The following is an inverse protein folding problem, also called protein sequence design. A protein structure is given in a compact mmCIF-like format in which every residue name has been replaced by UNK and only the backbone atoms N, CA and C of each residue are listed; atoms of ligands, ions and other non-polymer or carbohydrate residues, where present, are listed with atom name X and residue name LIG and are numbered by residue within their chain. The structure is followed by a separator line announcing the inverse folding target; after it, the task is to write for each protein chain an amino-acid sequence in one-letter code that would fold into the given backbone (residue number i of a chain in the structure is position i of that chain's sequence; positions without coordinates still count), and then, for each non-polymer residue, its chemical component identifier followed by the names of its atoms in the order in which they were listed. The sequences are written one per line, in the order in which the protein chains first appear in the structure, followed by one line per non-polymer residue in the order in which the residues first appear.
data_IF_263586357823
#
_entry.id   IF_263586357823
#
_cell.length_a   1.000
_cell.length_b   1.000
_cell.length_c   1.000
_cell.angle_alpha   90.00
_cell.angle_beta   90.00
_cell.angle_gamma   90.00
#
_symmetry.space_group_name_H-M   'P 1'
#
loop_
_entity.id
_entity.type
_entity.pdbx_description
1 polymer ?
2 non-polymer ?
3 non-polymer ?
4 non-polymer ?
5 non-polymer ?
6 water ?
#
# COMPACT_ATOMS: atom_id res chain seq x y z
N UNK A 5 -23.99 1.56 10.14
CA UNK A 5 -24.18 2.06 11.54
C UNK A 5 -22.99 1.66 12.44
N UNK A 6 -22.39 2.66 13.08
CA UNK A 6 -21.23 2.50 13.95
C UNK A 6 -21.71 2.57 15.40
N UNK A 7 -21.60 1.46 16.13
CA UNK A 7 -21.94 1.43 17.56
C UNK A 7 -20.94 2.25 18.39
N UNK A 8 -21.32 2.49 19.64
CA UNK A 8 -20.51 3.28 20.56
C UNK A 8 -19.21 2.58 20.92
N UNK A 9 -18.14 3.35 21.05
CA UNK A 9 -16.90 2.82 21.67
C UNK A 9 -17.14 2.57 23.14
N UNK A 10 -16.47 1.54 23.71
CA UNK A 10 -16.51 1.37 25.15
C UNK A 10 -15.68 2.43 25.86
N UNK A 11 -15.82 2.52 27.19
CA UNK A 11 -14.91 3.31 28.01
C UNK A 11 -13.48 2.84 27.76
N UNK A 12 -12.56 3.80 27.62
CA UNK A 12 -11.14 3.51 27.41
C UNK A 12 -10.33 4.53 28.20
N UNK A 13 -9.21 4.09 28.76
CA UNK A 13 -8.30 4.98 29.50
C UNK A 13 -7.03 5.09 28.70
N UNK A 14 -6.74 6.30 28.22
CA UNK A 14 -5.53 6.55 27.44
C UNK A 14 -5.09 7.99 27.65
N UNK A 15 -3.86 8.32 27.24
CA UNK A 15 -3.39 9.68 27.44
C UNK A 15 -4.20 10.70 26.66
N UNK A 16 -4.48 11.82 27.30
CA UNK A 16 -5.26 12.89 26.68
C UNK A 16 -4.45 13.53 25.56
N UNK A 17 -5.04 13.69 24.37
CA UNK A 17 -4.32 14.46 23.36
C UNK A 17 -4.29 15.91 23.81
N UNK A 18 -3.17 16.58 23.57
CA UNK A 18 -3.05 17.99 23.96
C UNK A 18 -2.85 18.86 22.74
N UNK A 19 -3.75 19.81 22.62
CA UNK A 19 -3.88 20.66 21.47
C UNK A 19 -2.60 21.49 21.23
N UNK A 20 -1.96 21.90 22.32
CA UNK A 20 -0.76 22.75 22.27
C UNK A 20 0.56 21.95 22.36
N UNK A 21 0.45 20.63 22.23
CA UNK A 21 1.59 19.73 22.08
C UNK A 21 1.38 18.87 20.82
N UNK A 22 2.09 19.19 19.73
CA UNK A 22 2.11 18.28 18.56
C UNK A 22 2.71 16.93 18.91
N UNK A 23 2.24 15.88 18.24
CA UNK A 23 2.83 14.54 18.35
C UNK A 23 4.27 14.63 17.78
N UNK A 24 4.35 14.96 16.50
CA UNK A 24 5.58 15.08 15.74
C UNK A 24 5.73 16.50 15.25
N UNK A 25 6.87 17.12 15.53
CA UNK A 25 7.23 18.45 15.03
C UNK A 25 8.25 18.40 13.90
N UNK A 26 8.77 17.21 13.59
CA UNK A 26 9.84 17.03 12.61
C UNK A 26 9.36 16.69 11.21
N UNK A 27 8.08 16.34 11.08
CA UNK A 27 7.52 15.89 9.81
C UNK A 27 6.11 16.46 9.60
N UNK A 28 5.72 16.54 8.34
CA UNK A 28 4.36 16.85 7.93
C UNK A 28 3.46 15.65 8.23
N UNK A 29 2.42 15.86 9.01
CA UNK A 29 1.52 14.77 9.43
C UNK A 29 0.11 14.87 8.81
N UNK A 30 -0.12 15.89 7.98
CA UNK A 30 -1.39 16.01 7.23
C UNK A 30 -1.08 16.69 5.89
N UNK A 31 -1.68 16.19 4.81
CA UNK A 31 -1.47 16.77 3.50
C UNK A 31 -2.29 18.09 3.35
N UNK A 32 -2.01 18.89 2.32
CA UNK A 32 -2.83 20.11 2.14
C UNK A 32 -4.28 19.87 1.73
N UNK A 33 -4.66 18.63 1.42
CA UNK A 33 -6.05 18.28 1.24
C UNK A 33 -6.62 17.54 2.45
N UNK A 34 -5.95 17.69 3.60
CA UNK A 34 -6.43 17.20 4.90
C UNK A 34 -6.52 15.68 4.97
N UNK A 35 -5.57 15.01 4.35
CA UNK A 35 -5.38 13.58 4.54
C UNK A 35 -4.24 13.36 5.54
N UNK A 36 -4.47 12.54 6.57
CA UNK A 36 -3.35 12.18 7.46
C UNK A 36 -2.18 11.54 6.73
N UNK A 37 -0.97 11.88 7.16
CA UNK A 37 0.24 11.17 6.74
C UNK A 37 0.65 10.37 7.96
N UNK A 38 0.69 9.05 7.79
CA UNK A 38 0.78 8.11 8.89
C UNK A 38 2.25 7.86 9.30
N UNK A 39 2.60 8.42 10.45
CA UNK A 39 3.90 8.23 11.12
C UNK A 39 3.67 7.70 12.54
N UNK A 40 4.69 7.02 13.09
CA UNK A 40 4.63 6.61 14.47
C UNK A 40 4.52 7.85 15.37
N UNK A 41 3.64 7.76 16.34
CA UNK A 41 3.36 8.88 17.27
C UNK A 41 2.11 9.66 16.91
N UNK A 42 1.58 9.48 15.70
CA UNK A 42 0.35 10.18 15.28
C UNK A 42 -0.95 9.48 15.65
N UNK A 43 -0.86 8.18 15.96
CA UNK A 43 -2.07 7.39 16.20
C UNK A 43 -2.03 6.59 17.49
N UNK A 44 -3.18 6.47 18.13
CA UNK A 44 -3.39 5.59 19.26
C UNK A 44 -4.03 4.33 18.66
N UNK A 45 -3.23 3.28 18.56
CA UNK A 45 -3.68 2.04 17.92
C UNK A 45 -4.82 1.34 18.67
N UNK A 46 -4.90 1.53 19.99
CA UNK A 46 -6.01 0.97 20.76
C UNK A 46 -7.35 1.55 20.31
N UNK A 47 -7.40 2.87 20.07
CA UNK A 47 -8.62 3.52 19.60
C UNK A 47 -8.96 3.00 18.21
N UNK A 48 -7.99 2.98 17.31
CA UNK A 48 -8.23 2.51 15.95
C UNK A 48 -8.62 1.03 15.90
N UNK A 49 -7.94 0.18 16.66
CA UNK A 49 -8.36 -1.21 16.73
C UNK A 49 -9.80 -1.39 17.16
N UNK A 50 -10.23 -0.63 18.17
CA UNK A 50 -11.62 -0.67 18.61
C UNK A 50 -12.57 -0.28 17.48
N UNK A 51 -12.29 0.84 16.83
CA UNK A 51 -13.15 1.33 15.75
C UNK A 51 -13.28 0.29 14.63
N UNK A 52 -12.16 -0.28 14.19
CA UNK A 52 -12.20 -1.23 13.08
C UNK A 52 -12.74 -2.60 13.46
N UNK A 53 -12.45 -3.08 14.68
CA UNK A 53 -13.07 -4.35 15.15
C UNK A 53 -14.57 -4.24 15.32
N UNK A 54 -15.04 -3.09 15.76
CA UNK A 54 -16.51 -2.87 15.94
C UNK A 54 -17.24 -2.93 14.59
N UNK A 55 -16.53 -2.70 13.48
CA UNK A 55 -17.08 -2.87 12.12
C UNK A 55 -16.80 -4.27 11.53
N UNK A 56 -16.20 -5.18 12.28
CA UNK A 56 -15.78 -6.51 11.83
C UNK A 56 -15.03 -6.44 10.50
N UNK A 57 -14.02 -5.58 10.46
CA UNK A 57 -13.31 -5.28 9.23
C UNK A 57 -12.51 -6.46 8.69
N UNK A 58 -12.64 -6.72 7.38
CA UNK A 58 -11.84 -7.73 6.71
C UNK A 58 -10.89 -7.06 5.71
N UNK A 59 -9.61 -7.40 5.80
CA UNK A 59 -8.60 -6.81 4.96
C UNK A 59 -8.08 -7.88 4.02
N UNK A 60 -8.15 -7.61 2.71
CA UNK A 60 -7.53 -8.45 1.69
C UNK A 60 -6.13 -7.94 1.41
N UNK A 61 -5.16 -8.84 1.28
CA UNK A 61 -3.79 -8.47 0.91
C UNK A 61 -3.45 -9.21 -0.36
N UNK A 62 -3.16 -8.49 -1.43
CA UNK A 62 -2.78 -9.11 -2.69
C UNK A 62 -1.28 -9.09 -2.84
N UNK A 63 -0.73 -10.16 -3.36
CA UNK A 63 0.69 -10.25 -3.60
C UNK A 63 0.94 -11.13 -4.83
N UNK A 64 1.85 -10.70 -5.70
CA UNK A 64 2.19 -11.44 -6.91
C UNK A 64 3.52 -12.13 -6.72
N UNK A 65 3.55 -13.43 -7.04
CA UNK A 65 4.78 -14.22 -6.90
C UNK A 65 4.90 -15.06 -8.16
N UNK A 66 5.48 -14.44 -9.18
CA UNK A 66 5.57 -15.00 -10.53
C UNK A 66 7.02 -15.33 -10.82
N UNK A 67 7.24 -16.48 -11.46
CA UNK A 67 8.57 -16.98 -11.79
C UNK A 67 9.46 -17.11 -10.54
N UNK A 68 10.66 -16.55 -10.52
CA UNK A 68 11.56 -16.78 -9.41
C UNK A 68 11.09 -16.12 -8.10
N UNK A 69 10.12 -15.20 -8.19
CA UNK A 69 9.68 -14.47 -6.99
C UNK A 69 8.85 -15.31 -6.03
N UNK A 70 8.49 -16.55 -6.42
CA UNK A 70 7.88 -17.46 -5.45
C UNK A 70 8.78 -17.72 -4.24
N UNK A 71 10.10 -17.62 -4.42
CA UNK A 71 11.03 -17.79 -3.31
C UNK A 71 10.85 -16.78 -2.17
N UNK A 72 10.23 -15.64 -2.44
CA UNK A 72 10.02 -14.62 -1.39
C UNK A 72 8.79 -14.86 -0.52
N UNK A 73 7.93 -15.80 -0.91
CA UNK A 73 6.66 -15.96 -0.23
C UNK A 73 6.77 -16.41 1.20
N UNK A 74 7.71 -17.29 1.51
CA UNK A 74 7.78 -17.85 2.85
C UNK A 74 8.02 -16.77 3.89
N UNK A 75 9.06 -15.96 3.68
CA UNK A 75 9.36 -14.87 4.62
C UNK A 75 8.27 -13.79 4.61
N UNK A 76 7.73 -13.49 3.43
CA UNK A 76 6.67 -12.49 3.32
C UNK A 76 5.48 -12.90 4.19
N UNK A 77 5.01 -14.12 4.00
CA UNK A 77 3.80 -14.58 4.71
C UNK A 77 4.01 -14.82 6.21
N UNK A 78 5.15 -15.40 6.57
CA UNK A 78 5.45 -15.66 7.96
C UNK A 78 5.60 -14.37 8.75
N UNK A 79 6.22 -13.36 8.16
CA UNK A 79 6.34 -12.08 8.83
C UNK A 79 5.01 -11.32 8.78
N UNK A 80 4.21 -11.45 7.73
CA UNK A 80 2.85 -10.90 7.73
C UNK A 80 2.01 -11.45 8.90
N UNK A 81 2.15 -12.74 9.19
CA UNK A 81 1.49 -13.33 10.32
C UNK A 81 1.88 -12.69 11.66
N UNK A 82 3.13 -12.27 11.77
CA UNK A 82 3.58 -11.61 13.00
C UNK A 82 3.16 -10.16 13.13
N UNK A 83 2.95 -9.47 12.02
CA UNK A 83 2.85 -8.00 12.04
C UNK A 83 1.70 -7.32 11.30
N UNK A 84 0.99 -8.04 10.42
CA UNK A 84 0.05 -7.40 9.53
C UNK A 84 -1.37 -7.63 10.04
N UNK A 85 -2.01 -6.58 10.55
CA UNK A 85 -3.43 -6.61 10.90
C UNK A 85 -3.75 -7.69 11.92
N UNK A 86 -2.84 -7.91 12.87
CA UNK A 86 -3.05 -9.00 13.84
C UNK A 86 -4.28 -8.65 14.70
N UNK A 87 -5.18 -9.60 14.83
CA UNK A 87 -6.43 -9.45 15.54
C UNK A 87 -7.64 -9.17 14.67
N UNK A 88 -7.38 -8.83 13.40
CA UNK A 88 -8.42 -8.52 12.44
C UNK A 88 -8.54 -9.65 11.45
N UNK A 89 -9.62 -9.64 10.68
CA UNK A 89 -9.82 -10.65 9.66
C UNK A 89 -8.96 -10.34 8.44
N UNK A 90 -8.19 -11.30 7.96
CA UNK A 90 -7.25 -11.12 6.83
C UNK A 90 -7.43 -12.24 5.82
N UNK A 91 -7.53 -11.88 4.55
CA UNK A 91 -7.56 -12.82 3.43
C UNK A 91 -6.41 -12.48 2.51
N UNK A 92 -5.42 -13.38 2.44
CA UNK A 92 -4.32 -13.20 1.50
C UNK A 92 -4.72 -13.76 0.15
N UNK A 93 -4.35 -13.05 -0.91
CA UNK A 93 -4.58 -13.53 -2.27
C UNK A 93 -3.22 -13.58 -2.94
N UNK A 94 -2.73 -14.78 -3.21
CA UNK A 94 -1.41 -14.99 -3.78
C UNK A 94 -1.60 -15.33 -5.25
N UNK A 95 -1.20 -14.43 -6.13
CA UNK A 95 -1.27 -14.63 -7.57
C UNK A 95 0.06 -15.22 -8.03
N UNK A 96 0.05 -16.41 -8.64
CA UNK A 96 1.30 -17.09 -9.01
C UNK A 96 1.11 -17.93 -10.27
N UNK A 97 2.20 -18.14 -10.99
CA UNK A 97 2.21 -19.12 -12.09
C UNK A 97 2.63 -20.52 -11.59
N UNK A 98 2.96 -20.64 -10.30
CA UNK A 98 3.42 -21.90 -9.72
C UNK A 98 2.67 -22.21 -8.42
N UNK A 99 1.40 -22.63 -8.51
CA UNK A 99 0.65 -22.87 -7.28
C UNK A 99 1.32 -23.87 -6.33
N UNK A 100 2.03 -24.87 -6.89
CA UNK A 100 2.70 -25.88 -6.06
C UNK A 100 3.95 -25.38 -5.33
N UNK A 101 4.45 -24.20 -5.70
CA UNK A 101 5.62 -23.62 -5.06
C UNK A 101 5.22 -22.67 -3.93
N UNK A 102 3.92 -22.49 -3.69
CA UNK A 102 3.48 -21.66 -2.56
C UNK A 102 3.78 -22.41 -1.25
N UNK A 103 4.54 -21.80 -0.32
CA UNK A 103 4.91 -22.49 0.92
C UNK A 103 3.70 -22.72 1.82
N UNK A 104 3.70 -23.81 2.60
CA UNK A 104 2.62 -24.07 3.54
C UNK A 104 2.95 -23.27 4.80
N UNK A 105 2.23 -22.19 5.00
CA UNK A 105 2.50 -21.28 6.12
C UNK A 105 1.30 -21.37 7.05
N UNK A 106 1.60 -21.52 8.33
CA UNK A 106 0.60 -21.64 9.38
C UNK A 106 0.03 -20.27 9.72
N UNK A 107 -1.28 -20.16 9.65
CA UNK A 107 -1.99 -18.89 9.86
C UNK A 107 -2.66 -18.86 11.21
N UNK A 108 -2.69 -17.68 11.81
CA UNK A 108 -3.51 -17.39 12.98
C UNK A 108 -4.99 -17.45 12.69
N UNK A 109 -5.80 -17.55 13.74
CA UNK A 109 -7.23 -17.65 13.59
C UNK A 109 -7.82 -16.43 12.89
N UNK A 110 -8.85 -16.63 12.09
CA UNK A 110 -9.49 -15.55 11.35
C UNK A 110 -8.76 -15.08 10.09
N UNK A 111 -7.80 -15.87 9.63
CA UNK A 111 -6.95 -15.51 8.52
C UNK A 111 -6.97 -16.66 7.54
N UNK A 112 -7.06 -16.32 6.26
CA UNK A 112 -7.10 -17.32 5.20
C UNK A 112 -6.26 -16.92 4.01
N UNK A 113 -5.90 -17.90 3.20
CA UNK A 113 -5.04 -17.69 2.04
C UNK A 113 -5.64 -18.43 0.85
N UNK A 114 -5.77 -17.73 -0.27
CA UNK A 114 -6.20 -18.28 -1.53
C UNK A 114 -5.06 -18.16 -2.52
N UNK A 115 -4.81 -19.23 -3.28
CA UNK A 115 -3.84 -19.25 -4.35
C UNK A 115 -4.60 -19.04 -5.66
N UNK A 116 -4.26 -18.02 -6.41
CA UNK A 116 -4.90 -17.73 -7.71
C UNK A 116 -3.85 -17.90 -8.78
N UNK A 117 -4.08 -18.86 -9.68
CA UNK A 117 -3.13 -19.13 -10.72
C UNK A 117 -3.31 -18.12 -11.84
N UNK A 118 -2.19 -17.61 -12.34
CA UNK A 118 -2.16 -16.70 -13.47
C UNK A 118 -1.11 -17.12 -14.49
N UNK A 119 -1.15 -16.45 -15.65
CA UNK A 119 -0.12 -16.56 -16.69
C UNK A 119 1.14 -15.79 -16.30
N UNK A 120 2.29 -16.33 -16.69
CA UNK A 120 3.58 -15.65 -16.51
C UNK A 120 3.97 -14.84 -17.76
N UNK A 121 4.19 -13.55 -17.54
CA UNK A 121 4.99 -12.57 -18.33
C UNK A 121 4.31 -11.27 -18.81
N UNK A 128 4.17 -3.44 -18.09
CA UNK A 128 3.88 -3.59 -16.66
C UNK A 128 2.46 -4.01 -16.34
N UNK A 129 1.70 -4.49 -17.33
CA UNK A 129 0.23 -4.43 -17.23
C UNK A 129 -0.46 -5.41 -16.30
N UNK A 130 0.26 -6.47 -15.90
CA UNK A 130 -0.37 -7.60 -15.28
C UNK A 130 -1.04 -7.25 -13.94
N UNK A 131 -0.32 -6.59 -13.04
CA UNK A 131 -0.89 -6.44 -11.69
C UNK A 131 -2.17 -5.60 -11.70
N UNK A 132 -2.17 -4.46 -12.40
CA UNK A 132 -3.35 -3.59 -12.43
C UNK A 132 -4.54 -4.28 -13.08
N UNK A 133 -4.28 -4.97 -14.19
CA UNK A 133 -5.32 -5.73 -14.86
C UNK A 133 -5.88 -6.84 -13.98
N UNK A 134 -4.99 -7.58 -13.31
CA UNK A 134 -5.40 -8.73 -12.51
C UNK A 134 -6.26 -8.28 -11.30
N UNK A 135 -5.89 -7.17 -10.67
CA UNK A 135 -6.67 -6.65 -9.54
C UNK A 135 -8.04 -6.08 -9.92
N UNK A 136 -8.13 -5.45 -11.10
CA UNK A 136 -9.36 -4.79 -11.55
C UNK A 136 -10.30 -5.80 -12.19
N UNK A 139 -10.70 -10.13 -10.80
CA UNK A 139 -11.00 -10.44 -9.40
C UNK A 139 -12.07 -9.53 -8.80
N UNK A 140 -12.76 -8.79 -9.68
CA UNK A 140 -13.58 -7.65 -9.27
C UNK A 140 -14.71 -8.06 -8.34
N UNK A 141 -15.50 -9.02 -8.79
CA UNK A 141 -16.64 -9.52 -8.02
C UNK A 141 -16.22 -10.23 -6.72
N UNK A 142 -15.13 -10.99 -6.78
CA UNK A 142 -14.69 -11.75 -5.61
C UNK A 142 -14.32 -10.85 -4.43
N UNK A 143 -13.46 -9.87 -4.70
CA UNK A 143 -13.02 -8.95 -3.65
C UNK A 143 -14.20 -8.19 -3.03
N UNK A 144 -15.12 -7.71 -3.87
CA UNK A 144 -16.31 -7.03 -3.37
C UNK A 144 -17.12 -7.86 -2.39
N UNK A 145 -17.19 -9.17 -2.61
CA UNK A 145 -17.95 -10.06 -1.74
C UNK A 145 -17.17 -10.44 -0.48
N UNK A 146 -15.84 -10.46 -0.54
CA UNK A 146 -15.04 -11.11 0.50
C UNK A 146 -14.29 -10.21 1.46
N UNK A 147 -13.98 -8.97 1.06
CA UNK A 147 -13.20 -8.08 1.92
C UNK A 147 -13.74 -6.65 1.88
N UNK A 148 -13.38 -5.87 2.89
CA UNK A 148 -13.75 -4.47 2.98
C UNK A 148 -12.71 -3.54 2.37
N UNK A 149 -11.46 -3.85 2.62
CA UNK A 149 -10.30 -3.12 2.10
C UNK A 149 -9.37 -4.06 1.37
N UNK A 150 -8.65 -3.52 0.38
CA UNK A 150 -7.60 -4.21 -0.33
C UNK A 150 -6.33 -3.47 -0.14
N UNK A 151 -5.28 -4.23 0.14
CA UNK A 151 -3.91 -3.75 0.29
C UNK A 151 -3.07 -4.51 -0.73
N UNK A 152 -2.32 -3.81 -1.54
CA UNK A 152 -1.61 -4.39 -2.68
C UNK A 152 -0.15 -4.13 -2.54
N UNK A 153 0.65 -5.16 -2.29
CA UNK A 153 2.07 -5.02 -2.00
C UNK A 153 2.99 -5.91 -2.82
N UNK A 154 4.24 -5.47 -2.95
CA UNK A 154 5.33 -6.26 -3.47
C UNK A 154 5.61 -7.46 -2.54
N UNK A 155 6.09 -8.55 -3.15
CA UNK A 155 6.41 -9.80 -2.42
C UNK A 155 7.84 -9.87 -1.88
N UNK A 156 8.76 -9.13 -2.51
CA UNK A 156 10.18 -9.15 -2.17
C UNK A 156 10.45 -8.23 -0.97
N UNK A 157 9.76 -8.55 0.12
CA UNK A 157 9.63 -7.68 1.27
C UNK A 157 9.45 -8.53 2.50
N UNK A 158 9.65 -7.93 3.66
CA UNK A 158 9.33 -8.56 4.94
C UNK A 158 8.77 -7.54 5.91
N UNK A 159 7.83 -7.97 6.74
CA UNK A 159 7.34 -7.15 7.83
C UNK A 159 8.28 -7.27 9.01
N UNK A 160 8.72 -6.14 9.55
CA UNK A 160 9.53 -6.09 10.74
C UNK A 160 8.82 -5.49 11.95
N UNK A 161 7.71 -4.79 11.74
CA UNK A 161 7.02 -4.12 12.81
C UNK A 161 5.57 -3.96 12.39
N UNK A 162 4.78 -3.48 13.32
CA UNK A 162 3.32 -3.26 13.16
C UNK A 162 2.92 -2.57 11.83
N UNK A 163 2.06 -3.25 11.06
CA UNK A 163 1.32 -2.63 9.97
C UNK A 163 -0.13 -3.00 10.23
N UNK A 164 -0.94 -2.04 10.63
CA UNK A 164 -2.29 -2.31 11.09
C UNK A 164 -3.32 -1.35 10.54
N UNK A 165 -4.45 -1.27 11.24
CA UNK A 165 -5.61 -0.58 10.71
C UNK A 165 -5.45 0.94 10.57
N UNK A 166 -4.39 1.51 11.18
CA UNK A 166 -4.06 2.90 10.92
C UNK A 166 -3.93 3.24 9.42
N UNK A 167 -3.64 2.24 8.57
CA UNK A 167 -3.49 2.52 7.13
C UNK A 167 -4.81 2.59 6.39
N UNK A 168 -5.87 2.05 6.99
CA UNK A 168 -7.11 1.86 6.25
C UNK A 168 -7.94 3.15 6.13
N UNK A 169 -8.51 3.31 4.95
CA UNK A 169 -9.08 4.57 4.45
C UNK A 169 -9.61 4.27 3.04
N UNK A 170 -10.46 5.15 2.49
CA UNK A 170 -10.89 4.84 1.11
C UNK A 170 -9.78 4.66 0.08
N UNK A 171 -8.74 5.51 0.12
CA UNK A 171 -7.63 5.41 -0.84
C UNK A 171 -6.32 5.84 -0.24
N UNK A 172 -5.28 5.00 -0.31
CA UNK A 172 -3.96 5.38 0.18
C UNK A 172 -2.84 5.02 -0.79
N UNK A 173 -1.83 5.89 -0.79
CA UNK A 173 -0.53 5.56 -1.34
C UNK A 173 0.54 5.71 -0.29
N UNK A 174 1.76 5.33 -0.65
CA UNK A 174 2.90 5.29 0.24
C UNK A 174 4.05 6.10 -0.36
N UNK A 175 4.64 6.96 0.44
CA UNK A 175 5.82 7.71 0.01
C UNK A 175 7.00 6.80 -0.31
N UNK A 176 7.51 6.94 -1.53
CA UNK A 176 8.71 6.22 -1.98
C UNK A 176 9.88 6.60 -1.07
N UNK A 177 10.59 5.61 -0.53
CA UNK A 177 11.65 5.89 0.44
C UNK A 177 12.85 6.70 -0.12
N UNK A 178 13.10 6.59 -1.41
CA UNK A 178 14.15 7.38 -2.09
C UNK A 178 13.81 8.84 -2.36
N UNK A 179 12.55 9.26 -2.25
CA UNK A 179 12.13 10.58 -2.76
C UNK A 179 11.36 11.47 -1.80
N UNK A 180 11.18 11.05 -0.55
CA UNK A 180 10.33 11.81 0.38
C UNK A 180 10.92 13.18 0.71
N UNK A 181 12.25 13.32 0.57
CA UNK A 181 12.91 14.62 0.75
C UNK A 181 13.14 15.43 -0.53
N UNK A 182 12.67 14.93 -1.68
CA UNK A 182 13.01 15.50 -2.96
C UNK A 182 12.01 16.56 -3.37
N UNK A 183 12.48 17.56 -4.13
CA UNK A 183 11.56 18.51 -4.72
C UNK A 183 10.95 17.88 -5.97
N UNK A 184 9.80 18.38 -6.39
CA UNK A 184 8.97 17.71 -7.40
C UNK A 184 9.62 17.62 -8.77
N UNK A 185 10.45 18.60 -9.13
CA UNK A 185 11.15 18.54 -10.40
C UNK A 185 12.11 17.33 -10.50
N UNK A 186 12.62 16.86 -9.35
CA UNK A 186 13.48 15.68 -9.27
C UNK A 186 12.74 14.34 -9.27
N UNK A 187 11.42 14.36 -9.02
CA UNK A 187 10.64 13.13 -9.06
C UNK A 187 10.74 12.48 -10.42
N UNK A 188 10.83 11.14 -10.44
CA UNK A 188 10.95 10.41 -11.69
C UNK A 188 9.58 10.09 -12.27
N UNK A 189 8.68 11.08 -12.29
CA UNK A 189 7.42 10.96 -12.99
C UNK A 189 7.70 10.75 -14.48
N UNK A 190 6.74 10.19 -15.19
CA UNK A 190 6.81 10.21 -16.66
C UNK A 190 6.73 11.67 -17.15
N UNK A 191 7.72 12.09 -17.94
CA UNK A 191 7.81 13.48 -18.43
C UNK A 191 7.47 13.71 -19.92
N UNK A 192 7.15 12.65 -20.67
CA UNK A 192 6.81 12.80 -22.10
C UNK A 192 5.32 13.06 -22.23
N UNK A 193 4.91 14.20 -22.85
CA UNK A 193 3.49 14.51 -23.07
C UNK A 193 2.70 13.46 -23.86
N UNK A 194 3.40 12.59 -24.58
CA UNK A 194 2.76 11.55 -25.38
C UNK A 194 2.21 10.41 -24.53
N UNK A 195 2.67 10.30 -23.28
CA UNK A 195 2.16 9.27 -22.34
C UNK A 195 0.97 9.75 -21.50
N UNK A 196 0.01 8.85 -21.29
CA UNK A 196 -1.07 9.08 -20.33
C UNK A 196 -0.57 9.38 -18.91
N UNK A 197 0.60 8.87 -18.55
CA UNK A 197 1.16 9.09 -17.21
C UNK A 197 1.89 10.44 -17.07
N UNK A 198 1.89 11.28 -18.11
CA UNK A 198 2.64 12.54 -18.12
C UNK A 198 2.26 13.47 -16.96
N UNK A 199 3.27 13.97 -16.25
CA UNK A 199 3.12 15.00 -15.25
C UNK A 199 4.21 16.05 -15.49
N UNK A 200 3.83 17.31 -15.73
CA UNK A 200 4.87 18.33 -15.92
C UNK A 200 5.64 18.68 -14.65
N UNK A 201 6.75 19.39 -14.83
CA UNK A 201 7.68 19.67 -13.74
C UNK A 201 7.15 20.57 -12.62
N UNK A 202 6.09 21.34 -12.92
CA UNK A 202 5.43 22.18 -11.92
C UNK A 202 4.20 21.54 -11.24
N UNK A 203 3.96 20.25 -11.48
CA UNK A 203 2.88 19.51 -10.80
C UNK A 203 3.42 18.35 -10.00
N UNK A 204 2.62 17.90 -9.05
CA UNK A 204 3.00 16.80 -8.17
C UNK A 204 2.99 17.16 -6.68
N UNK A 205 2.44 16.27 -5.87
CA UNK A 205 2.49 16.42 -4.43
C UNK A 205 3.65 15.61 -3.89
N UNK A 206 3.60 14.31 -4.17
CA UNK A 206 4.54 13.31 -3.65
C UNK A 206 4.93 12.32 -4.75
N UNK A 207 6.00 11.57 -4.54
CA UNK A 207 6.30 10.43 -5.37
C UNK A 207 5.93 9.16 -4.60
N UNK A 208 4.88 8.49 -5.08
CA UNK A 208 4.37 7.30 -4.42
C UNK A 208 5.03 6.07 -5.04
N UNK A 209 5.35 5.06 -4.23
CA UNK A 209 5.94 3.83 -4.78
C UNK A 209 4.84 2.84 -5.13
N UNK A 210 5.07 2.10 -6.22
CA UNK A 210 4.10 1.08 -6.68
C UNK A 210 3.94 -0.11 -5.78
N UNK A 211 4.79 -0.24 -4.78
CA UNK A 211 4.96 -1.44 -3.96
C UNK A 211 4.01 -1.54 -2.77
N UNK A 212 3.20 -0.50 -2.53
CA UNK A 212 2.27 -0.49 -1.38
C UNK A 212 1.19 0.57 -1.62
N UNK A 213 0.01 0.15 -2.04
CA UNK A 213 -1.13 1.02 -2.15
C UNK A 213 -2.36 0.23 -1.75
N UNK A 214 -3.48 0.91 -1.61
CA UNK A 214 -4.70 0.24 -1.17
C UNK A 214 -5.84 1.18 -0.90
N UNK A 215 -6.86 0.65 -0.25
CA UNK A 215 -8.07 1.42 0.01
C UNK A 215 -9.28 0.52 0.12
N UNK A 216 -10.47 1.10 0.05
CA UNK A 216 -11.68 0.30 -0.06
C UNK A 216 -11.65 -0.49 -1.36
N UNK A 217 -12.40 -1.59 -1.41
CA UNK A 217 -12.41 -2.37 -2.64
C UNK A 217 -12.83 -1.49 -3.82
N UNK A 218 -13.87 -0.69 -3.62
CA UNK A 218 -14.35 0.18 -4.69
C UNK A 218 -13.25 1.12 -5.20
N UNK A 219 -12.54 1.78 -4.30
CA UNK A 219 -11.54 2.75 -4.73
C UNK A 219 -10.32 2.07 -5.35
N UNK A 220 -9.95 0.89 -4.85
CA UNK A 220 -8.83 0.17 -5.42
C UNK A 220 -9.19 -0.32 -6.84
N UNK A 221 -10.41 -0.76 -7.02
CA UNK A 221 -10.86 -1.18 -8.37
C UNK A 221 -10.89 -0.01 -9.33
N UNK A 222 -11.29 1.18 -8.86
CA UNK A 222 -11.23 2.39 -9.68
C UNK A 222 -9.82 2.73 -10.10
N UNK A 223 -8.89 2.67 -9.15
CA UNK A 223 -7.53 3.03 -9.43
C UNK A 223 -6.91 2.05 -10.41
N UNK A 224 -7.10 0.75 -10.16
CA UNK A 224 -6.45 -0.27 -10.97
C UNK A 224 -7.05 -0.30 -12.37
N UNK A 225 -8.37 -0.09 -12.46
CA UNK A 225 -9.03 0.05 -13.77
C UNK A 225 -8.46 1.21 -14.55
N UNK A 226 -8.38 2.36 -13.93
CA UNK A 226 -7.87 3.58 -14.58
C UNK A 226 -6.43 3.36 -15.04
N UNK A 227 -5.59 2.78 -14.20
CA UNK A 227 -4.18 2.57 -14.56
C UNK A 227 -4.07 1.57 -15.70
N UNK A 228 -4.87 0.50 -15.66
CA UNK A 228 -4.88 -0.49 -16.74
C UNK A 228 -5.30 0.16 -18.06
N UNK A 229 -6.40 0.90 -18.05
CA UNK A 229 -6.85 1.59 -19.27
C UNK A 229 -5.80 2.56 -19.81
N UNK A 230 -5.17 3.34 -18.93
CA UNK A 230 -4.11 4.28 -19.33
C UNK A 230 -2.89 3.57 -19.93
N UNK A 231 -2.49 2.45 -19.34
CA UNK A 231 -1.36 1.68 -19.87
C UNK A 231 -1.71 1.11 -21.27
N UNK A 232 -2.98 0.74 -21.49
CA UNK A 232 -3.43 0.20 -22.78
C UNK A 232 -3.35 1.26 -23.85
N UNK A 233 -3.78 2.48 -23.52
CA UNK A 233 -3.67 3.62 -24.45
C UNK A 233 -2.21 3.83 -24.83
N UNK A 234 -1.33 3.88 -23.83
CA UNK A 234 0.12 4.00 -24.08
C UNK A 234 0.66 2.91 -25.02
N UNK A 235 0.25 1.66 -24.78
CA UNK A 235 0.70 0.53 -25.59
C UNK A 235 0.26 0.72 -27.04
N UNK A 236 -1.00 1.11 -27.24
CA UNK A 236 -1.53 1.39 -28.57
C UNK A 236 -0.79 2.51 -29.28
N UNK A 237 -0.33 3.50 -28.52
CA UNK A 237 0.49 4.61 -29.01
C UNK A 237 2.01 4.35 -29.04
N UNK A 238 2.43 3.13 -28.75
CA UNK A 238 3.85 2.77 -28.81
C UNK A 238 4.74 3.48 -27.81
N UNK A 239 4.23 3.68 -26.59
CA UNK A 239 5.04 4.29 -25.54
C UNK A 239 4.85 3.47 -24.27
N UNK A 240 5.93 3.35 -23.49
CA UNK A 240 5.91 2.65 -22.21
C UNK A 240 6.46 3.61 -21.18
N UNK A 241 5.68 3.89 -20.14
CA UNK A 241 6.08 4.88 -19.15
C UNK A 241 7.36 4.47 -18.45
N UNK A 242 8.19 5.46 -18.11
CA UNK A 242 9.52 5.25 -17.56
C UNK A 242 9.56 4.28 -16.37
N UNK A 243 8.57 4.38 -15.47
CA UNK A 243 8.46 3.42 -14.36
C UNK A 243 7.16 2.64 -14.38
N UNK A 244 6.64 2.41 -15.58
CA UNK A 244 5.66 1.37 -15.80
C UNK A 244 4.43 1.63 -14.94
N UNK A 245 3.91 0.66 -14.19
CA UNK A 245 2.64 0.95 -13.51
C UNK A 245 2.77 1.99 -12.39
N UNK A 246 3.97 2.14 -11.85
CA UNK A 246 4.24 3.20 -10.87
C UNK A 246 4.04 4.59 -11.45
N UNK A 247 4.42 4.78 -12.71
CA UNK A 247 4.19 6.07 -13.37
C UNK A 247 2.71 6.43 -13.45
N UNK A 248 1.89 5.43 -13.77
CA UNK A 248 0.45 5.60 -13.85
C UNK A 248 -0.22 5.76 -12.49
N UNK A 249 0.30 5.03 -11.50
CA UNK A 249 -0.19 5.17 -10.13
C UNK A 249 0.00 6.62 -9.66
N UNK A 250 1.17 7.18 -9.96
CA UNK A 250 1.45 8.57 -9.61
C UNK A 250 0.55 9.56 -10.30
N UNK A 251 0.26 9.32 -11.57
CA UNK A 251 -0.67 10.15 -12.29
C UNK A 251 -2.05 10.06 -11.67
N UNK A 252 -2.47 8.84 -11.32
CA UNK A 252 -3.79 8.67 -10.74
C UNK A 252 -3.92 9.41 -9.40
N UNK A 253 -2.91 9.25 -8.55
CA UNK A 253 -2.97 9.84 -7.20
C UNK A 253 -2.76 11.34 -7.19
N UNK A 254 -2.18 11.89 -8.25
CA UNK A 254 -2.15 13.33 -8.43
C UNK A 254 -3.55 13.89 -8.68
N UNK A 255 -4.29 13.22 -9.56
CA UNK A 255 -5.61 13.69 -9.97
C UNK A 255 -6.76 13.20 -9.08
N UNK A 256 -6.48 12.19 -8.25
CA UNK A 256 -7.42 11.63 -7.26
C UNK A 256 -6.69 11.51 -5.95
N UNK A 257 -6.82 12.53 -5.09
CA UNK A 257 -5.97 12.62 -3.94
C UNK A 257 -6.27 11.47 -2.97
N UNK A 258 -5.24 10.81 -2.44
CA UNK A 258 -5.48 9.78 -1.44
C UNK A 258 -5.98 10.36 -0.14
N UNK A 259 -6.79 9.59 0.57
CA UNK A 259 -7.40 9.99 1.84
C UNK A 259 -6.51 9.70 3.06
N UNK A 260 -5.47 8.88 2.89
CA UNK A 260 -4.28 8.84 3.79
C UNK A 260 -3.04 8.63 2.94
N UNK A 261 -1.90 9.06 3.46
CA UNK A 261 -0.60 8.80 2.86
C UNK A 261 0.26 8.09 3.89
N UNK A 262 0.83 6.95 3.53
CA UNK A 262 1.72 6.26 4.45
C UNK A 262 3.14 6.82 4.34
N UNK A 263 3.75 7.06 5.49
CA UNK A 263 5.15 7.47 5.53
C UNK A 263 6.09 6.34 5.07
N UNK A 264 7.37 6.67 4.88
CA UNK A 264 8.30 5.61 4.47
C UNK A 264 8.61 4.55 5.52
N UNK A 265 8.10 4.70 6.74
CA UNK A 265 8.11 3.58 7.71
C UNK A 265 7.51 2.33 7.07
N UNK A 266 6.54 2.57 6.18
CA UNK A 266 5.76 1.48 5.56
C UNK A 266 6.37 0.91 4.30
N UNK A 267 7.48 1.49 3.81
CA UNK A 267 8.14 0.97 2.62
C UNK A 267 9.59 1.46 2.62
N UNK A 268 10.47 0.63 3.16
CA UNK A 268 11.86 1.04 3.40
C UNK A 268 12.86 0.03 2.86
N UNK A 269 14.05 0.50 2.53
CA UNK A 269 15.15 -0.38 2.15
C UNK A 269 16.33 0.01 3.02
N UNK A 270 16.61 -0.78 4.04
CA UNK A 270 17.65 -0.44 5.01
C UNK A 270 19.04 -0.59 4.43
N UNK A 271 19.23 -1.57 3.54
CA UNK A 271 20.53 -1.76 2.89
C UNK A 271 20.92 -0.51 2.08
N UNK A 272 19.96 0.03 1.34
CA UNK A 272 20.18 1.19 0.49
C UNK A 272 20.21 2.50 1.26
N UNK A 273 19.34 2.65 2.26
CA UNK A 273 19.05 3.97 2.86
C UNK A 273 19.28 4.10 4.37
N UNK A 274 19.69 3.02 5.02
CA UNK A 274 20.03 3.03 6.43
C UNK A 274 18.82 3.17 7.33
N UNK A 275 18.94 3.98 8.36
CA UNK A 275 17.88 4.17 9.37
C UNK A 275 17.91 5.61 9.87
N UNK A 276 17.36 6.53 9.07
CA UNK A 276 17.34 7.96 9.44
C UNK A 276 16.55 8.27 10.71
N UNK A 277 16.88 9.39 11.34
CA UNK A 277 16.27 9.81 12.59
C UNK A 277 14.75 9.97 12.49
N UNK A 278 14.30 10.39 11.32
CA UNK A 278 12.89 10.59 11.09
C UNK A 278 12.05 9.31 11.13
N UNK A 279 12.68 8.14 10.97
CA UNK A 279 11.95 6.85 11.08
C UNK A 279 12.08 6.24 12.46
N UNK A 280 11.00 6.26 13.24
CA UNK A 280 11.01 5.66 14.57
C UNK A 280 10.79 4.16 14.53
N UNK A 281 10.20 3.69 13.42
CA UNK A 281 10.01 2.27 13.17
C UNK A 281 10.24 2.00 11.70
N UNK A 282 10.79 0.81 11.41
CA UNK A 282 10.92 0.28 10.06
C UNK A 282 9.94 -0.88 10.01
N UNK A 283 8.82 -0.70 9.30
CA UNK A 283 7.72 -1.65 9.40
C UNK A 283 7.71 -2.72 8.32
N UNK A 284 8.03 -2.35 7.08
CA UNK A 284 7.86 -3.24 5.89
C UNK A 284 9.02 -2.84 5.00
N UNK A 285 9.91 -3.80 4.78
CA UNK A 285 11.27 -3.50 4.26
C UNK A 285 11.66 -4.45 3.15
N UNK A 286 12.49 -3.94 2.24
CA UNK A 286 13.01 -4.71 1.09
C UNK A 286 13.89 -5.86 1.53
N UNK A 287 13.72 -6.99 0.86
CA UNK A 287 14.61 -8.13 1.03
C UNK A 287 15.64 -8.02 -0.09
N UNK A 288 16.94 -8.14 0.23
CA UNK A 288 17.97 -8.21 -0.81
C UNK A 288 17.65 -9.18 -1.95
N UNK A 289 17.86 -8.74 -3.20
CA UNK A 289 17.73 -9.62 -4.37
C UNK A 289 18.82 -9.34 -5.41
X LIG B 1 9.84 -4.76 -5.04
X LIG C 1 7.15 -9.69 -9.73
X LIG C 1 7.07 -11.09 -9.82
X LIG C 1 7.90 -11.75 -10.66
X LIG C 1 8.81 -11.12 -11.42
X LIG C 1 8.89 -9.73 -11.36
X LIG C 1 8.04 -9.03 -10.50
X LIG C 1 6.24 -11.70 -9.12
X LIG C 1 9.55 -11.77 -12.19
X LIG C 1 6.21 -9.01 -8.84
X LIG C 1 6.63 -9.16 -7.39
X LIG C 1 5.49 -9.19 -6.53
X LIG C 1 7.41 -7.89 -7.14
X LIG C 1 6.60 -6.88 -7.95
X LIG C 1 6.16 -7.60 -9.10
X LIG C 1 7.50 -7.58 -5.76
X LIG C 1 7.31 -5.61 -8.39
X LIG C 1 8.53 -5.94 -9.03
X LIG C 1 9.96 -5.55 -8.37
X LIG C 1 11.00 -6.26 -9.19
X LIG C 1 9.95 -5.77 -6.88
X LIG C 1 9.99 -3.99 -8.81
X LIG C 1 9.78 -2.64 -7.92
X LIG C 1 11.20 -2.17 -7.83
X LIG C 1 8.90 -2.89 -6.73
X LIG C 1 8.79 -1.75 -8.85
X LIG C 1 9.10 -0.53 -9.50
X LIG C 1 7.79 0.15 -9.91
X LIG C 1 7.11 -0.64 -11.02
X LIG C 1 8.06 -0.90 -12.18
X LIG C 1 9.32 -1.58 -11.68
X LIG C 1 10.27 -1.85 -12.84
X LIG C 1 6.90 0.26 -8.77
X LIG C 1 5.94 0.05 -11.52
X LIG C 1 8.42 0.32 -12.80
X LIG C 1 9.93 -0.77 -10.65
X LIG C 1 11.38 -2.60 -12.35
X LIG D 1 19.48 0.03 -7.44
X LIG D 1 19.24 0.90 -6.21
X LIG D 1 18.88 2.35 -6.53
X LIG D 1 17.37 2.61 -6.64
X LIG D 1 16.93 3.88 -5.94
X LIG D 1 15.59 4.39 -6.43
X LIG D 1 14.63 3.33 -6.26
X LIG D 1 13.96 3.02 -7.45
X LIG D 1 13.11 4.10 -7.77
X LIG D 1 12.45 3.90 -9.00
X LIG D 1 11.69 5.19 -9.33
X LIG D 1 12.65 6.25 -9.60
X LIG D 1 11.55 2.68 -8.90
X LIG D 1 10.51 2.88 -7.91
X LIG D 1 12.37 1.46 -8.52
X LIG D 1 13.15 1.76 -7.25
X LIG D 1 14.03 0.68 -6.94
X LIG D 1 13.49 -0.28 -6.01
X LIG D 1 13.25 0.29 -4.72
X LIG D 1 14.43 0.72 -4.06
X LIG D 1 14.01 1.37 -2.75
X LIG D 1 15.38 -0.46 -3.87
X LIG D 1 14.81 -1.45 -3.01
X LIG D 1 15.73 -1.06 -5.22
X LIG D 1 16.68 -2.12 -5.03
X LIG D 1 14.44 -1.48 -5.91
X LIG D 1 14.78 -1.94 -7.21
X LIG D 1 20.74 -0.84 -7.31
X LIG D 1 21.94 -0.15 -7.95
X LIG E 1 1.02 -1.91 18.32
X LIG E 1 0.48 -3.21 18.53
X LIG E 1 1.35 -4.24 17.84
X LIG E 1 3.64 -5.98 15.09
X LIG E 1 2.70 -6.27 16.15
X LIG E 1 1.27 -5.78 15.86
X LIG E 1 0.71 -4.72 16.65
#
# INVERSE_FOLDING_TARGET
AIGEFMVSLPRMVYPQPKVLTPCRKDVLVVTPWLAPIVWEGTFNIDILNEQFRLQNTTIGLTVFAIKKYVAFLKLFLETAEKHFMVGHRVHYYVFTDQPAAVPRVTLGTGRQLSVLEVRAYKRWQDVSMRRMEMISDFCERRFLSEVDYLVCVDVDMEFRDHVGVEILTPLFGTLHPSFYGSSREAFTYERRPQSQAYIPKDEGDFYYMGAFFGGSVQEVQRLTRACHQAMMVDQANGIEAVWHDESHLNKYLLRHKPTKVLSPEYLWDQQLLGWPAVLRKLRFTAVPKNHQAVRNPE
MN MN
GDU N1 C2 N3 C4 C5 C6 O2 O4 C1D C2D O2D C3D C4D O4D O3D C5D O5D PA O1A O2A O3A PB O1B O2B O3B C1' C2' C3' C4' C5' C6' O2' O3' O4' O5' O6'
DA8 C16 C15 C14 C13 C12 C11 O1 C1 O5 C5 C6 O6 C4 O4 C3 C2 O2 C1F O5F C5F C6F C4F O4F C3F O3F C2F O2F C19 C20
PGE O2 C3 C4 O4 C6 C5 O3
#
